data_IF_126881208967
#
_entry.id   IF_126881208967
#
_cell.length_a   1.000
_cell.length_b   1.000
_cell.length_c   1.000
_cell.angle_alpha   90.00
_cell.angle_beta   90.00
_cell.angle_gamma   90.00
#
_symmetry.space_group_name_H-M   'P 1'
#
loop_
_entity.id
_entity.type
_entity.pdbx_description
1 polymer ?
#
# COMPACT_ATOMS: atom_id res chain seq x y z
N UNK A 1 12.48 5.45 -22.24
CA UNK A 1 12.40 6.18 -20.91
C UNK A 1 11.66 5.21 -20.12
N UNK A 2 11.30 4.80 -19.14
CA UNK A 2 11.21 4.16 -17.72
C UNK A 2 9.69 4.59 -17.65
N UNK A 3 8.59 3.59 -17.42
CA UNK A 3 7.30 4.24 -16.70
C UNK A 3 7.63 4.48 -15.48
N UNK A 4 6.79 4.77 -15.02
CA UNK A 4 7.00 5.13 -13.02
C UNK A 4 6.35 3.84 -12.72
N UNK A 5 5.23 3.34 -13.39
CA UNK A 5 5.62 1.58 -12.79
C UNK A 5 6.28 0.89 -12.59
N UNK A 6 7.30 1.14 -14.12
CA UNK A 6 8.35 0.55 -14.07
C UNK A 6 9.21 0.59 -13.08
N UNK A 7 9.50 2.02 -12.71
CA UNK A 7 10.34 2.52 -11.52
C UNK A 7 9.69 2.04 -9.87
N UNK A 8 9.04 2.06 -9.76
CA UNK A 8 7.92 1.52 -8.46
C UNK A 8 8.11 -0.16 -8.47
N UNK A 9 8.19 -0.59 -9.43
CA UNK A 9 8.45 -2.18 -9.67
C UNK A 9 9.84 -2.64 -9.41
N UNK A 10 10.75 -2.37 -9.88
CA UNK A 10 12.02 -2.22 -9.82
C UNK A 10 12.48 -1.79 -8.16
N UNK A 11 11.81 -0.71 -7.27
CA UNK A 11 11.94 -0.42 -6.23
C UNK A 11 11.42 -1.39 -4.98
N UNK A 12 10.24 -2.06 -5.58
CA UNK A 12 9.37 -3.10 -4.73
C UNK A 12 10.36 -4.42 -4.40
N UNK A 13 10.74 -4.67 -5.54
CA UNK A 13 11.64 -6.26 -6.39
C UNK A 13 12.86 -6.69 -4.94
N UNK A 14 13.70 -6.10 -4.66
CA UNK A 14 14.62 -5.82 -3.57
C UNK A 14 13.70 -5.62 -2.38
N UNK A 15 12.82 -5.64 -1.85
CA UNK A 15 12.66 -5.26 -0.66
C UNK A 15 11.12 -6.24 -0.34
N UNK A 16 10.79 -7.32 -0.86
CA UNK A 16 10.11 -8.10 -0.91
C UNK A 16 9.89 -8.92 -0.28
N UNK A 17 11.31 -9.35 0.84
CA UNK A 17 11.85 -10.21 1.84
C UNK A 17 12.10 -9.41 2.70
N UNK A 18 10.92 -10.10 3.47
CA UNK A 18 10.51 -8.97 4.89
C UNK A 18 11.57 -9.51 6.31
N UNK A 19 12.10 -10.48 5.91
CA UNK A 19 13.36 -10.96 7.30
C UNK A 19 14.38 -10.38 7.09
N UNK A 20 14.64 -9.26 6.57
CA UNK A 20 15.59 -8.45 6.56
C UNK A 20 14.96 -7.11 7.41
N UNK A 21 13.63 -6.45 7.46
CA UNK A 21 12.93 -5.96 8.53
C UNK A 21 12.94 -5.54 9.82
N UNK A 22 14.11 -4.87 10.66
CA UNK A 22 13.32 -4.72 12.19
C UNK A 22 11.90 -4.70 12.76
N UNK A 23 10.92 -4.88 11.73
CA UNK A 23 9.91 -5.06 12.44
C UNK A 23 9.36 -6.67 12.00
N UNK A 24 10.12 -7.37 11.41
CA UNK A 24 9.72 -8.82 11.52
C UNK A 24 9.85 -9.40 12.28
N UNK A 25 8.42 -10.33 12.87
CA UNK A 25 8.59 -10.96 13.65
C UNK A 25 7.60 -12.53 12.53
N UNK A 26 7.46 -13.68 13.65
CA UNK A 26 7.82 -14.68 12.92
C UNK A 26 5.92 -14.62 12.10
N UNK A 27 5.44 -14.48 12.72
CA UNK A 27 3.71 -13.73 12.32
C UNK A 27 3.79 -13.28 11.11
N UNK A 28 4.54 -12.62 10.85
CA UNK A 28 4.07 -11.44 9.80
C UNK A 28 4.32 -12.56 8.27
N UNK A 29 3.25 -11.75 7.79
CA UNK A 29 2.65 -12.47 6.28
C UNK A 29 3.40 -11.97 5.24
N UNK A 30 2.74 -10.32 4.89
CA UNK A 30 3.17 -9.82 3.58
C UNK A 30 3.39 -8.61 3.91
N UNK A 31 4.88 -7.80 2.91
CA UNK A 31 4.75 -6.94 2.94
C UNK A 31 3.60 -5.90 2.53
N UNK A 32 3.00 -4.84 2.69
CA UNK A 32 2.01 -3.63 2.25
C UNK A 32 2.99 -2.33 1.37
N UNK A 33 3.16 -2.71 0.30
CA UNK A 33 3.33 -1.28 -0.61
C UNK A 33 2.35 -0.66 -1.25
N UNK A 34 2.48 0.44 -1.55
CA UNK A 34 1.47 1.72 -1.84
C UNK A 34 0.77 1.19 -3.59
N UNK A 35 -0.33 1.22 -3.03
CA UNK A 35 -1.14 1.32 -4.88
C UNK A 35 -1.78 1.77 -5.36
N UNK A 36 -1.90 2.23 -6.33
CA UNK A 36 -2.95 3.20 -7.07
C UNK A 36 -2.15 3.30 -8.88
N UNK A 37 -2.60 4.50 -8.88
CA UNK A 37 -2.16 5.19 -10.15
C UNK A 37 -0.54 5.94 -9.87
N UNK A 38 0.36 5.47 -10.56
CA UNK A 38 1.71 6.22 -10.10
C UNK A 38 1.81 7.77 -10.51
N UNK A 39 1.05 7.73 -11.57
CA UNK A 39 0.50 9.20 -12.20
C UNK A 39 -0.33 10.37 -11.35
N UNK A 40 -0.67 9.35 -10.18
CA UNK A 40 -2.02 10.09 -9.32
C UNK A 40 -1.03 11.91 -8.88
N UNK A 41 -1.93 12.79 -8.36
CA UNK A 41 -1.54 13.67 -8.34
C UNK A 41 -1.36 14.18 -6.74
N UNK A 42 -2.13 13.17 -6.44
CA UNK A 42 -2.42 13.19 -4.46
C UNK A 42 -1.79 11.49 -4.20
N UNK A 43 -0.66 12.13 -2.91
CA UNK A 43 -0.11 10.66 -2.57
C UNK A 43 -1.17 10.08 -0.90
N UNK A 44 -1.75 9.92 -0.59
CA UNK A 44 -2.17 9.61 1.06
C UNK A 44 -1.17 8.44 1.53
N UNK A 45 -0.95 8.92 2.40
CA UNK A 45 0.09 8.27 3.69
C UNK A 45 -0.37 7.93 4.73
N UNK A 46 -0.36 6.57 5.17
CA UNK A 46 -1.16 6.38 6.66
C UNK A 46 0.10 5.93 7.49
N UNK A 47 -0.27 5.10 8.36
CA UNK A 47 0.77 5.03 9.58
C UNK A 47 1.15 3.88 9.19
N UNK A 48 1.06 2.26 9.27
CA UNK A 48 1.50 1.08 9.42
C UNK A 48 0.20 0.24 8.86
N UNK A 49 0.91 -1.15 8.66
CA UNK A 49 -0.17 -1.97 8.09
C UNK A 49 -0.47 -2.52 9.24
N UNK A 50 -2.60 -2.72 8.74
CA UNK A 50 -3.03 -3.38 10.06
C UNK A 50 -2.85 -5.02 9.39
N UNK A 51 -3.57 -5.83 10.19
CA UNK A 51 -3.54 -7.12 10.24
C UNK A 51 -4.45 -7.55 9.02
N UNK A 52 -5.27 -7.24 8.47
CA UNK A 52 -5.68 -7.16 7.08
C UNK A 52 -5.19 -6.26 5.74
N UNK A 53 -4.29 -5.48 6.18
CA UNK A 53 -3.39 -5.15 5.26
C UNK A 53 -2.75 -6.03 4.88
N UNK A 54 -1.47 -6.68 6.21
CA UNK A 54 -0.36 -7.63 6.29
C UNK A 54 -1.08 -9.04 5.93
N UNK A 55 -2.41 -9.40 5.74
CA UNK A 55 -3.09 -10.58 5.16
C UNK A 55 -3.27 -10.38 3.79
N UNK A 56 -3.42 -9.49 3.22
CA UNK A 56 -4.10 -9.15 1.66
C UNK A 56 -2.48 -9.04 0.95
N UNK A 57 -1.74 -8.12 2.19
CA UNK A 57 -0.77 -7.43 0.82
C UNK A 57 -1.30 -5.98 0.24
N UNK A 58 -2.18 -5.85 0.65
CA UNK A 58 -2.76 -4.48 0.25
C UNK A 58 -2.91 -3.26 1.43
N UNK A 59 -2.44 -2.00 0.94
CA UNK A 59 -2.75 -0.81 1.86
C UNK A 59 -4.56 -0.75 2.21
N UNK A 60 -5.01 -0.26 3.16
CA UNK A 60 -6.70 0.25 3.81
C UNK A 60 -7.25 -0.83 2.78
N UNK A 61 -7.55 -1.92 3.16
CA UNK A 61 -8.06 -3.22 3.41
C UNK A 61 -9.08 -2.88 4.49
N UNK A 62 -8.52 -2.55 6.01
CA UNK A 62 -9.44 -2.73 7.06
C UNK A 62 -10.54 -1.98 7.15
N UNK A 63 -11.38 -1.39 8.10
CA UNK A 63 -12.32 -0.44 8.49
C UNK A 63 -11.85 0.39 8.41
N UNK A 64 -10.85 1.24 8.79
CA UNK A 64 -10.50 2.33 8.33
C UNK A 64 -10.24 2.90 7.41
N UNK A 65 -9.56 1.63 6.12
CA UNK A 65 -9.66 1.73 4.65
C UNK A 65 -11.28 1.75 3.99
N UNK A 66 -11.82 1.29 4.87
CA UNK A 66 -13.70 1.37 4.36
C UNK A 66 -14.43 3.09 4.55
N UNK A 67 -13.45 3.90 5.26
CA UNK A 67 -14.11 4.80 5.80
C UNK A 67 -13.55 5.50 4.86
N UNK A 68 -11.58 5.72 4.63
CA UNK A 68 -10.98 6.60 3.52
C UNK A 68 -11.54 6.05 2.49
N UNK A 69 -12.67 5.16 1.85
CA UNK A 69 -12.73 5.07 0.17
C UNK A 69 -14.14 5.88 0.64
N UNK A 70 -14.88 5.93 1.65
CA UNK A 70 -16.21 6.70 1.58
C UNK A 70 -16.45 7.81 1.40
N UNK A 71 -15.25 8.94 2.60
CA UNK A 71 -14.42 10.19 2.06
C UNK A 71 -13.91 10.30 1.14
N UNK A 72 -13.09 9.51 0.17
CA UNK A 72 -13.01 9.86 -1.23
C UNK A 72 -14.13 9.68 -1.85
N UNK A 73 -14.96 8.95 -1.68
CA UNK A 73 -16.28 9.22 -2.70
C UNK A 73 -17.45 10.39 -2.08
N UNK A 74 -17.28 10.70 -1.34
CA UNK A 74 -17.93 11.90 -0.95
C UNK A 74 -16.83 13.05 -1.73
N UNK A 75 -15.89 13.16 -1.64
CA UNK A 75 -15.02 14.61 -2.33
C UNK A 75 -14.78 13.94 -4.43
N UNK A 76 -15.72 12.87 -4.59
CA UNK A 76 -15.93 12.50 -6.09
C UNK A 76 -14.34 12.58 -6.40
N UNK A 77 -13.94 11.55 -5.55
CA UNK A 77 -12.01 11.38 -5.93
C UNK A 77 -11.81 9.87 -6.05
N UNK A 78 -11.57 8.62 -6.60
CA UNK A 78 -11.35 7.35 -6.98
C UNK A 78 -9.92 7.34 -6.62
N UNK A 79 -9.48 6.08 -5.61
CA UNK A 79 -8.66 5.79 -5.03
C UNK A 79 -7.63 4.64 -6.06
N UNK A 80 -8.24 4.46 -6.92
CA UNK A 80 -7.57 3.65 -7.77
C UNK A 80 -7.93 3.36 -9.57
#
# INVERSE_FOLDING_TARGET
MQTKQELLNALYAPHRDFYTSPLYIEQSQNIVFGEGNPDAEIMLIGEAPGKNEELEGRPFVGQSGRLLNRALELCNLNRS
#
